data_IF_483107034888
#
_entry.id   IF_483107034888
#
_cell.length_a   1.000
_cell.length_b   1.000
_cell.length_c   1.000
_cell.angle_alpha   90.00
_cell.angle_beta   90.00
_cell.angle_gamma   90.00
#
_symmetry.space_group_name_H-M   'P 1'
#
loop_
_entity.id
_entity.type
_entity.pdbx_description
1 polymer ?
#
# COMPACT_ATOMS: atom_id res chain seq x y z
N UNK A 1 14.04 -74.10 12.96
CA UNK A 1 14.89 -75.11 12.74
C UNK A 1 16.00 -74.35 11.66
N UNK A 2 17.18 -74.16 12.03
CA UNK A 2 18.76 -74.51 11.70
C UNK A 2 18.88 -74.03 10.30
N UNK A 3 19.87 -73.16 10.65
CA UNK A 3 21.84 -72.87 10.72
C UNK A 3 22.18 -72.69 9.15
N UNK A 4 22.68 -72.42 8.46
CA UNK A 4 24.17 -72.08 9.08
C UNK A 4 25.12 -70.91 8.31
N UNK A 5 26.19 -70.15 8.90
CA UNK A 5 27.08 -69.61 8.42
C UNK A 5 28.01 -70.98 7.64
N UNK A 6 29.36 -71.07 7.14
CA UNK A 6 30.06 -69.57 7.10
C UNK A 6 31.14 -69.03 5.79
N UNK A 7 31.95 -68.30 6.53
CA UNK A 7 33.13 -67.54 5.54
C UNK A 7 33.72 -68.96 5.25
N UNK A 8 34.85 -68.60 5.13
CA UNK A 8 35.94 -66.95 4.47
C UNK A 8 36.81 -67.29 3.29
N UNK A 9 38.30 -66.35 2.95
CA UNK A 9 39.14 -66.71 2.50
C UNK A 9 39.33 -65.89 1.15
N UNK A 10 40.38 -65.07 0.34
CA UNK A 10 41.42 -64.80 1.03
C UNK A 10 42.21 -63.51 -0.20
N UNK A 11 42.79 -62.62 0.24
CA UNK A 11 43.74 -61.96 -0.12
C UNK A 11 44.09 -61.92 -1.77
N UNK A 12 44.75 -60.61 -2.19
CA UNK A 12 46.15 -60.42 -3.13
C UNK A 12 46.32 -58.87 -2.79
N UNK A 13 47.09 -58.61 -2.31
CA UNK A 13 47.57 -57.29 -2.25
C UNK A 13 48.31 -57.03 -3.90
N UNK A 14 48.35 -55.82 -4.31
CA UNK A 14 48.79 -55.11 -5.33
C UNK A 14 48.90 -53.54 -4.96
N UNK A 15 49.87 -53.20 -3.85
CA UNK A 15 51.15 -51.83 -4.24
C UNK A 15 50.94 -51.41 -5.29
N UNK A 16 50.70 -50.21 -5.59
CA UNK A 16 51.21 -49.11 -6.84
C UNK A 16 51.05 -47.34 -5.88
N UNK A 17 51.97 -47.16 -5.75
CA UNK A 17 52.78 -46.01 -5.83
C UNK A 17 51.74 -44.89 -5.90
N UNK A 18 51.67 -43.47 -5.08
CA UNK A 18 51.66 -41.93 -4.72
C UNK A 18 52.30 -41.27 -5.69
N UNK A 19 52.08 -40.46 -6.38
CA UNK A 19 53.02 -39.14 -6.44
C UNK A 19 52.19 -38.45 -5.23
N UNK A 20 53.11 -37.00 -4.82
CA UNK A 20 52.75 -36.38 -4.21
C UNK A 20 52.34 -35.16 -4.45
N UNK A 21 51.27 -34.13 -3.51
CA UNK A 21 52.09 -33.03 -3.48
C UNK A 21 51.54 -31.86 -5.10
N UNK A 22 49.97 -31.45 -4.57
CA UNK A 22 49.73 -30.17 -5.36
C UNK A 22 49.02 -29.63 -4.13
N UNK A 23 49.74 -28.43 -2.96
CA UNK A 23 48.80 -27.29 -2.39
C UNK A 23 48.17 -26.43 -3.28
N UNK A 24 46.98 -26.51 -3.98
CA UNK A 24 46.77 -25.77 -3.85
C UNK A 24 46.03 -24.62 -2.96
N UNK A 25 46.74 -23.47 -2.52
CA UNK A 25 45.68 -23.06 -1.71
C UNK A 25 44.86 -21.88 -2.55
N UNK A 26 43.55 -22.19 -2.06
CA UNK A 26 41.70 -22.14 -2.61
C UNK A 26 41.85 -20.14 -2.41
N UNK A 27 42.13 -19.54 -3.37
CA UNK A 27 42.14 -18.20 -3.11
C UNK A 27 41.59 -17.22 -2.32
N UNK A 28 41.74 -16.78 -0.79
CA UNK A 28 40.85 -16.08 -0.15
C UNK A 28 39.85 -15.56 -0.92
N UNK A 29 38.40 -15.79 -0.35
CA UNK A 29 37.34 -15.97 -0.31
C UNK A 29 36.92 -14.12 0.01
N UNK A 30 36.80 -13.26 -0.86
CA UNK A 30 36.94 -11.88 -0.72
C UNK A 30 35.13 -11.63 -0.02
N UNK A 31 35.65 -11.48 1.19
CA UNK A 31 34.68 -10.76 1.95
C UNK A 31 33.86 -9.53 1.09
N UNK A 32 32.60 -10.08 0.71
CA UNK A 32 31.74 -9.34 0.25
C UNK A 32 31.67 -8.16 1.08
N UNK A 33 32.12 -6.69 0.62
CA UNK A 33 32.50 -5.86 1.51
C UNK A 33 30.89 -5.74 1.65
N UNK A 34 31.13 -5.45 3.47
CA UNK A 34 29.63 -5.37 4.39
C UNK A 34 28.75 -3.82 3.88
N UNK A 35 28.04 -3.89 3.00
CA UNK A 35 27.49 -2.49 2.27
C UNK A 35 27.05 -1.78 3.64
N UNK A 36 27.73 -0.49 4.16
CA UNK A 36 27.44 0.11 5.53
C UNK A 36 25.85 0.41 5.84
N UNK A 37 25.39 -0.11 6.99
CA UNK A 37 23.70 0.47 6.79
C UNK A 37 23.58 1.45 6.65
N UNK A 38 22.48 2.33 5.54
CA UNK A 38 22.12 3.31 5.81
C UNK A 38 21.72 4.19 7.44
N UNK A 39 22.20 5.70 7.12
CA UNK A 39 22.15 5.83 8.50
C UNK A 39 20.49 6.06 8.48
N UNK A 40 20.30 5.60 10.55
CA UNK A 40 18.93 5.76 10.48
C UNK A 40 18.60 6.82 10.61
N UNK A 41 19.64 8.34 11.00
CA UNK A 41 19.46 9.80 11.65
C UNK A 41 19.07 10.55 10.51
N UNK A 42 18.90 9.95 9.29
CA UNK A 42 18.30 10.16 8.03
C UNK A 42 17.04 10.00 7.79
N UNK A 43 16.76 8.68 7.70
CA UNK A 43 15.48 8.77 8.22
C UNK A 43 14.24 8.90 8.65
N UNK A 44 15.48 9.31 10.30
CA UNK A 44 14.45 10.00 11.25
C UNK A 44 14.00 11.47 11.19
N UNK A 45 14.70 11.67 10.50
CA UNK A 45 15.14 13.52 9.57
C UNK A 45 13.49 13.83 8.88
N UNK A 46 13.33 12.11 7.97
CA UNK A 46 12.65 12.39 7.18
C UNK A 46 11.08 12.16 7.66
N UNK A 47 10.99 10.99 8.55
CA UNK A 47 9.97 11.09 9.30
C UNK A 47 9.70 12.01 10.27
N UNK A 48 10.84 13.12 10.86
CA UNK A 48 10.47 13.78 11.79
C UNK A 48 10.15 13.68 12.78
N UNK A 49 10.69 12.59 13.29
CA UNK A 49 10.59 11.93 14.25
C UNK A 49 11.80 10.96 14.99
N UNK A 50 12.50 11.75 16.05
CA UNK A 50 13.85 10.96 16.59
C UNK A 50 13.40 10.19 17.79
N UNK A 51 14.07 8.35 17.47
CA UNK A 51 13.67 7.94 18.80
C UNK A 51 14.59 7.61 19.79
N UNK A 52 14.12 7.98 20.80
CA UNK A 52 14.28 7.67 22.43
C UNK A 52 15.00 6.21 22.37
N UNK A 53 14.04 5.43 21.84
CA UNK A 53 14.44 3.79 21.76
C UNK A 53 14.62 4.02 20.23
N UNK A 54 15.71 3.36 19.50
CA UNK A 54 16.06 3.48 18.09
C UNK A 54 15.84 1.72 17.83
N UNK A 55 16.00 0.54 19.02
CA UNK A 55 15.20 -0.38 18.46
C UNK A 55 13.67 -0.71 17.85
N UNK A 56 13.14 0.16 18.04
CA UNK A 56 11.93 0.28 17.96
C UNK A 56 11.58 -0.05 16.49
N UNK A 57 12.50 1.66 16.05
CA UNK A 57 12.62 1.96 14.30
C UNK A 57 13.44 0.37 13.62
N UNK A 58 14.33 0.06 14.38
CA UNK A 58 14.85 -1.11 13.75
C UNK A 58 14.15 -2.21 13.34
N UNK A 59 13.12 -2.62 14.29
CA UNK A 59 12.06 -3.91 14.06
C UNK A 59 11.46 -3.21 13.62
N UNK A 60 10.69 -1.87 13.39
CA UNK A 60 9.63 -1.37 12.20
C UNK A 60 10.46 -1.49 11.06
N UNK A 61 11.55 -1.40 10.67
CA UNK A 61 12.50 -1.97 9.28
C UNK A 61 12.44 -3.47 8.98
N UNK A 62 11.81 -4.07 10.24
CA UNK A 62 12.45 -6.03 9.86
C UNK A 62 11.70 -6.55 9.17
N UNK A 63 11.88 -6.76 7.99
CA UNK A 63 10.78 -7.74 7.46
C UNK A 63 11.25 -9.05 8.14
N UNK A 64 10.07 -10.04 8.00
CA UNK A 64 9.83 -11.50 8.85
C UNK A 64 10.54 -12.50 7.96
N UNK A 65 11.21 -12.04 6.67
CA UNK A 65 11.69 -12.69 5.94
C UNK A 65 13.94 -12.75 6.39
N UNK A 66 13.68 -11.56 6.89
CA UNK A 66 14.94 -11.53 7.52
C UNK A 66 14.94 -12.13 9.26
N UNK A 67 14.37 -12.34 9.45
CA UNK A 67 13.96 -12.65 10.48
C UNK A 67 13.11 -14.22 10.76
N UNK A 68 13.52 -15.34 11.67
CA UNK A 68 12.96 -16.28 11.59
C UNK A 68 11.20 -15.97 12.75
N UNK A 69 10.94 -15.29 12.00
CA UNK A 69 9.27 -14.59 12.51
C UNK A 69 9.31 -13.93 14.02
N UNK A 70 10.59 -14.18 14.58
CA UNK A 70 10.52 -13.28 15.84
C UNK A 70 11.38 -11.80 15.54
N UNK A 71 10.72 -10.76 16.32
CA UNK A 71 11.13 -9.34 16.16
C UNK A 71 10.82 -8.89 14.85
N UNK A 72 9.52 -9.18 14.19
CA UNK A 72 9.81 -8.38 12.38
C UNK A 72 8.91 -7.19 13.39
N UNK A 73 8.21 -6.96 11.48
CA UNK A 73 7.48 -5.42 11.73
C UNK A 73 6.08 -5.49 12.39
N UNK A 74 5.70 -6.90 11.88
CA UNK A 74 4.43 -7.39 11.82
C UNK A 74 3.36 -7.01 13.20
N UNK A 75 4.03 -6.94 14.39
CA UNK A 75 3.48 -6.40 15.71
C UNK A 75 3.44 -5.28 15.72
N UNK A 76 3.96 -4.14 15.36
CA UNK A 76 4.23 -2.48 15.04
C UNK A 76 3.48 -2.44 14.30
N UNK A 77 3.31 -3.08 13.07
CA UNK A 77 2.28 -2.42 11.67
C UNK A 77 0.85 -2.67 11.96
N UNK A 78 0.64 -3.85 13.02
CA UNK A 78 -0.53 -4.13 13.64
C UNK A 78 -1.10 -2.74 14.58
N UNK A 79 -0.02 -2.65 15.41
CA UNK A 79 -0.25 -1.57 16.64
C UNK A 79 -0.72 0.41 15.36
N UNK A 80 0.57 0.18 14.45
CA UNK A 80 0.45 1.45 13.63
C UNK A 80 -0.95 1.74 13.00
N UNK A 81 -1.48 0.58 12.72
CA UNK A 81 -2.63 0.77 11.27
C UNK A 81 -3.82 1.44 12.23
N UNK A 82 -3.81 0.18 13.35
CA UNK A 82 -5.00 1.37 14.92
C UNK A 82 -4.91 2.87 14.82
N UNK A 83 -3.22 3.37 15.86
CA UNK A 83 -3.18 4.19 15.56
C UNK A 83 -3.17 5.33 14.49
N UNK A 84 -2.84 4.71 13.06
CA UNK A 84 -3.21 5.70 12.02
C UNK A 84 -4.70 5.91 11.71
N UNK A 85 -5.59 5.01 11.77
CA UNK A 85 -7.27 4.75 11.95
C UNK A 85 -7.30 5.53 12.54
N UNK A 86 -7.35 5.62 14.21
CA UNK A 86 -7.70 6.77 15.55
C UNK A 86 -7.33 8.27 14.66
N UNK A 87 -5.88 8.30 14.59
CA UNK A 87 -5.54 10.10 14.44
C UNK A 87 -6.16 10.74 13.27
N UNK A 88 -6.47 9.78 12.08
CA UNK A 88 -7.14 10.28 10.77
C UNK A 88 -8.49 10.30 11.30
N UNK A 89 -9.23 9.48 11.84
CA UNK A 89 -10.86 9.47 12.28
C UNK A 89 -10.71 10.99 13.07
N UNK A 90 -9.81 11.31 14.36
CA UNK A 90 -9.63 12.44 14.86
C UNK A 90 -9.89 13.86 14.22
N UNK A 91 -8.85 13.65 13.00
CA UNK A 91 -8.49 14.69 12.28
C UNK A 91 -10.06 14.93 11.40
N UNK A 92 -10.19 14.68 11.10
CA UNK A 92 -11.57 14.29 10.07
C UNK A 92 -12.97 14.83 10.75
N UNK A 93 -12.89 14.08 11.66
CA UNK A 93 -14.02 14.30 12.94
C UNK A 93 -13.86 16.00 13.46
N UNK A 94 -12.72 16.79 13.53
CA UNK A 94 -12.45 17.80 13.59
C UNK A 94 -12.67 19.16 12.61
N UNK A 95 -12.09 18.73 11.48
CA UNK A 95 -12.35 19.13 10.06
C UNK A 95 -13.46 19.02 9.65
N UNK A 96 -14.38 18.21 9.67
CA UNK A 96 -15.59 18.44 8.94
C UNK A 96 -16.74 18.48 9.63
N UNK A 97 -16.83 19.60 10.77
CA UNK A 97 -18.20 19.52 11.93
C UNK A 97 -19.59 19.18 11.17
N UNK A 98 -19.77 19.10 10.07
CA UNK A 98 -21.36 18.91 9.60
C UNK A 98 -21.28 17.53 8.58
N UNK A 99 -20.34 17.12 8.83
CA UNK A 99 -19.87 15.13 7.90
C UNK A 99 -21.31 14.38 8.56
N UNK A 100 -21.66 13.70 7.83
CA UNK A 100 -21.96 12.67 8.54
C UNK A 100 -21.43 11.43 8.75
N UNK A 101 -21.35 10.34 9.03
CA UNK A 101 -20.68 8.96 9.59
C UNK A 101 -20.44 8.43 8.35
N UNK A 102 -21.28 7.96 7.12
CA UNK A 102 -21.06 7.46 5.71
C UNK A 102 -19.88 8.66 5.34
N UNK A 103 -20.08 9.95 5.60
CA UNK A 103 -18.96 10.71 4.88
C UNK A 103 -17.87 10.13 5.39
N UNK A 104 -18.04 10.31 7.04
CA UNK A 104 -16.51 10.28 7.46
C UNK A 104 -15.78 9.15 7.35
N UNK A 105 -16.53 8.01 7.18
CA UNK A 105 -15.76 6.49 7.01
C UNK A 105 -15.16 6.53 5.69
N UNK A 106 -16.53 7.20 4.79
CA UNK A 106 -15.49 7.16 2.86
C UNK A 106 -14.43 7.73 3.47
N UNK A 107 -13.74 9.02 3.95
CA UNK A 107 -12.87 9.46 3.80
C UNK A 107 -11.91 8.56 4.59
N UNK A 108 -12.22 8.37 5.88
CA UNK A 108 -10.91 7.42 6.56
C UNK A 108 -10.44 6.52 5.55
N UNK A 109 -11.25 5.42 5.29
CA UNK A 109 -11.03 4.41 4.22
C UNK A 109 -10.39 4.93 3.13
N UNK A 110 -10.40 6.03 2.25
CA UNK A 110 -9.71 6.22 1.17
C UNK A 110 -8.34 6.70 1.72
N UNK A 111 -7.79 7.62 3.43
CA UNK A 111 -7.01 7.95 3.77
C UNK A 111 -6.28 6.99 4.02
N UNK A 112 -6.55 5.89 4.82
CA UNK A 112 -5.83 5.15 5.43
C UNK A 112 -5.89 3.43 4.77
N UNK A 113 -5.47 4.03 3.58
CA UNK A 113 -5.38 2.85 2.46
C UNK A 113 -3.99 2.32 2.31
N UNK A 114 -3.98 1.14 1.76
CA UNK A 114 -1.93 0.55 1.29
C UNK A 114 -1.46 1.51 0.34
N UNK A 115 -2.57 2.09 -0.32
CA UNK A 115 -1.22 2.52 -1.35
C UNK A 115 -0.96 4.44 -0.85
N UNK A 116 -2.03 4.81 -0.07
CA UNK A 116 -1.50 6.14 0.65
C UNK A 116 -0.39 5.79 2.05
N UNK A 117 -0.50 5.11 2.58
CA UNK A 117 0.72 4.05 3.65
C UNK A 117 2.00 4.05 2.20
N UNK A 118 1.89 3.31 1.33
CA UNK A 118 3.07 3.23 0.43
C UNK A 118 3.74 4.54 -0.15
N UNK A 119 3.22 5.36 -0.45
CA UNK A 119 3.13 6.45 -1.12
C UNK A 119 4.18 7.57 0.13
N UNK A 120 3.75 7.28 1.07
CA UNK A 120 4.59 8.00 2.84
C UNK A 120 5.39 7.39 2.54
N UNK A 121 5.62 6.08 3.15
CA UNK A 121 6.95 5.25 3.38
C UNK A 121 7.57 5.46 1.68
N UNK A 122 7.64 5.73 1.18
CA UNK A 122 8.73 6.21 -0.32
C UNK A 122 8.51 7.70 -0.64
N UNK A 123 8.22 8.29 0.48
CA UNK A 123 8.57 9.98 0.55
C UNK A 123 9.61 10.19 1.62
N UNK A 124 9.42 9.16 2.46
CA UNK A 124 10.51 8.85 3.33
C UNK A 124 11.68 8.10 3.01
N UNK A 125 11.66 7.61 1.80
CA UNK A 125 12.31 6.58 1.20
C UNK A 125 13.05 5.80 2.27
N UNK A 126 12.07 4.90 2.79
CA UNK A 126 12.01 3.97 3.55
C UNK A 126 12.90 2.69 2.61
N UNK A 127 12.89 2.50 1.62
CA UNK A 127 13.12 1.28 0.76
C UNK A 127 14.62 1.26 1.48
N UNK A 128 15.45 1.85 1.09
CA UNK A 128 17.34 1.71 1.50
C UNK A 128 17.61 0.90 2.10
N UNK A 129 16.78 1.37 3.73
CA UNK A 129 16.56 1.17 5.16
C UNK A 129 16.13 -0.25 5.48
N UNK A 130 15.60 -0.88 4.33
CA UNK A 130 14.61 -2.21 5.07
C UNK A 130 15.82 -3.40 5.03
N UNK A 131 15.16 -3.92 5.94
CA UNK A 131 16.14 -5.22 6.34
C UNK A 131 15.17 -6.22 5.64
N UNK A 132 15.86 -7.17 4.57
CA UNK A 132 14.94 -8.30 4.12
C UNK A 132 15.79 -9.32 4.49
N UNK A 133 15.44 -10.73 3.75
CA UNK A 133 15.75 -11.52 3.41
C UNK A 133 16.50 -12.11 1.94
N UNK A 134 17.09 -12.41 1.89
CA UNK A 134 18.07 -12.26 0.02
C UNK A 134 17.04 -12.85 -0.47
N UNK A 135 16.14 -13.51 -0.74
CA UNK A 135 14.79 -13.80 -1.85
C UNK A 135 13.89 -12.51 -1.83
N UNK A 136 13.40 -11.74 -0.49
CA UNK A 136 13.18 -10.59 -1.08
C UNK A 136 13.57 -9.50 -1.79
N UNK A 137 14.47 -9.39 -1.00
CA UNK A 137 15.89 -8.38 -1.87
C UNK A 137 15.99 -8.76 -3.18
N UNK A 138 16.15 -9.83 -3.83
CA UNK A 138 16.18 -10.02 -5.32
C UNK A 138 14.99 -10.16 -6.06
N UNK A 139 14.27 -10.19 -5.08
CA UNK A 139 12.49 -9.85 -5.86
C UNK A 139 12.33 -8.63 -5.90
N UNK A 140 12.97 -7.91 -5.75
CA UNK A 140 12.79 -6.32 -5.35
C UNK A 140 11.84 -5.63 -4.52
N UNK A 141 11.82 -6.26 -2.76
CA UNK A 141 10.95 -6.02 -1.97
C UNK A 141 11.36 -4.93 -1.39
N UNK A 142 12.37 -4.16 -1.52
CA UNK A 142 13.06 -2.38 -1.28
C UNK A 142 11.94 -1.57 -2.03
N UNK A 143 11.21 -1.75 -3.18
CA UNK A 143 10.15 -1.21 -3.62
C UNK A 143 9.09 -1.10 -3.94
N UNK A 144 8.61 -2.67 -3.14
CA UNK A 144 7.37 -3.43 -3.12
C UNK A 144 6.58 -3.17 -2.17
N UNK A 145 5.24 -2.20 -3.07
CA UNK A 145 4.67 -1.48 -2.41
C UNK A 145 3.56 -1.76 -0.81
N UNK A 146 3.55 -3.11 -1.05
CA UNK A 146 2.87 -3.92 -0.05
C UNK A 146 3.72 -4.13 1.37
N UNK A 147 4.93 -4.29 1.05
CA UNK A 147 6.14 -4.12 2.39
C UNK A 147 6.40 -2.37 2.49
N UNK A 148 6.45 -1.70 1.97
CA UNK A 148 6.08 -0.27 1.78
C UNK A 148 5.09 0.22 2.65
N UNK A 149 3.96 -0.21 2.93
CA UNK A 149 2.95 0.12 3.08
C UNK A 149 2.67 -0.61 5.08
N UNK A 150 3.36 -1.97 4.92
CA UNK A 150 3.20 -2.45 6.50
C UNK A 150 4.44 -1.48 7.11
N UNK A 151 5.82 -1.33 6.53
CA UNK A 151 6.47 -0.52 7.21
C UNK A 151 6.25 0.86 7.99
N UNK A 152 5.21 1.65 6.63
CA UNK A 152 4.76 2.64 7.01
C UNK A 152 3.97 2.71 8.65
N UNK A 153 2.91 2.14 8.67
CA UNK A 153 2.12 1.48 9.76
C UNK A 153 3.26 0.65 10.72
N UNK A 154 4.40 0.41 10.74
CA UNK A 154 5.32 -0.34 11.75
C UNK A 154 5.81 0.91 12.58
N UNK A 155 6.26 2.10 11.30
CA UNK A 155 6.99 2.88 11.70
C UNK A 155 5.71 4.12 12.78
N UNK A 156 4.47 4.24 12.76
CA UNK A 156 3.53 4.64 13.14
C UNK A 156 3.49 4.33 14.42
N UNK A 157 3.59 2.93 14.31
CA UNK A 157 3.41 1.88 15.41
C UNK A 157 4.67 2.30 16.67
N UNK A 158 5.66 1.89 16.08
CA UNK A 158 6.92 2.61 16.69
C UNK A 158 7.11 3.47 17.22
N UNK A 159 6.68 4.92 16.64
CA UNK A 159 6.25 6.54 16.92
C UNK A 159 5.38 5.98 18.58
N UNK A 160 4.74 5.99 18.19
CA UNK A 160 3.58 5.92 19.33
C UNK A 160 3.99 4.87 20.10
N UNK A 161 4.66 3.64 20.39
CA UNK A 161 5.33 3.44 21.83
C UNK A 161 6.61 4.25 22.15
N UNK A 162 7.22 4.78 21.45
CA UNK A 162 8.37 5.78 21.49
C UNK A 162 7.93 7.07 22.76
N UNK A 163 6.71 7.38 21.56
CA UNK A 163 6.95 8.97 22.30
C UNK A 163 5.02 9.20 22.84
N UNK A 164 4.50 8.02 22.35
CA UNK A 164 2.96 8.36 22.44
C UNK A 164 2.04 8.77 21.33
N UNK A 165 0.73 8.89 21.62
CA UNK A 165 -0.53 8.77 20.76
C UNK A 165 -0.13 10.93 19.95
N UNK A 166 -0.25 11.54 20.67
CA UNK A 166 0.67 12.73 20.51
C UNK A 166 1.31 12.98 19.37
N UNK A 167 2.96 12.58 19.68
CA UNK A 167 3.70 12.41 18.64
C UNK A 167 3.53 11.76 17.27
N UNK A 168 2.77 10.24 17.41
CA UNK A 168 2.26 9.22 16.52
C UNK A 168 1.32 10.61 15.16
N UNK A 169 0.51 11.34 16.41
CA UNK A 169 -0.49 12.03 15.48
C UNK A 169 0.00 13.28 14.61
N UNK A 170 1.02 13.63 15.01
CA UNK A 170 1.79 15.43 14.72
C UNK A 170 2.70 14.44 13.29
N UNK A 171 3.44 13.50 13.18
CA UNK A 171 3.67 13.32 12.66
C UNK A 171 2.64 12.35 11.16
N UNK A 172 1.52 12.05 11.11
CA UNK A 172 0.53 11.28 10.49
C UNK A 172 -0.02 12.61 10.00
N UNK A 173 -0.38 13.71 10.81
CA UNK A 173 -1.27 15.21 10.26
C UNK A 173 -0.50 15.24 9.00
N UNK A 174 1.29 15.44 9.44
CA UNK A 174 2.24 15.74 8.35
C UNK A 174 1.90 14.85 6.97
N UNK A 175 2.55 13.94 7.43
CA UNK A 175 2.56 13.05 6.09
C UNK A 175 1.40 12.85 5.54
N UNK A 176 0.03 12.58 5.91
CA UNK A 176 -0.93 12.61 4.85
C UNK A 176 -1.79 13.76 4.35
N UNK A 177 -1.04 15.13 5.01
CA UNK A 177 -1.78 15.93 4.73
C UNK A 177 -2.11 16.93 3.56
N UNK A 178 -0.86 16.06 2.45
CA UNK A 178 -1.45 15.90 0.77
C UNK A 178 -2.54 15.57 0.30
N UNK A 179 -2.90 14.15 1.18
CA UNK A 179 -3.63 13.05 0.62
C UNK A 179 -4.76 13.94 1.09
N UNK A 180 -5.18 14.51 2.46
CA UNK A 180 -6.40 15.27 2.72
C UNK A 180 -6.31 16.31 2.16
N UNK A 181 -6.08 17.33 1.24
CA UNK A 181 -6.14 18.21 0.63
C UNK A 181 -7.00 17.72 -0.81
N UNK A 182 -5.91 16.66 -1.45
CA UNK A 182 -6.48 16.15 -2.45
C UNK A 182 -7.74 15.63 -2.06
N UNK A 183 -8.33 14.80 -1.40
CA UNK A 183 -9.59 14.21 -0.66
C UNK A 183 -10.60 15.05 -0.78
N UNK A 184 -10.26 16.62 -0.02
CA UNK A 184 -10.74 17.77 0.11
C UNK A 184 -11.48 18.50 -1.33
N UNK A 185 -10.76 17.85 -3.10
CA UNK A 185 -10.47 18.30 -4.32
C UNK A 185 -10.84 17.06 -5.00
N UNK A 186 -10.68 15.55 -4.35
CA UNK A 186 -11.52 14.56 -5.01
C UNK A 186 -13.23 14.64 -5.13
N UNK A 187 -13.65 14.95 -6.35
CA UNK A 187 -14.73 15.05 -6.54
C UNK A 187 -15.71 13.54 -5.74
N UNK A 188 -16.64 13.79 -4.91
CA UNK A 188 -17.36 12.51 -4.59
C UNK A 188 -17.86 11.93 -5.67
N UNK A 189 -17.56 10.56 -5.55
CA UNK A 189 -17.88 9.65 -6.71
C UNK A 189 -19.11 9.90 -7.65
N UNK A 190 -19.65 10.37 -8.69
CA UNK A 190 -20.77 11.05 -9.25
C UNK A 190 -21.99 10.52 -9.24
N UNK A 191 -21.66 8.78 -9.55
CA UNK A 191 -22.62 7.48 -9.20
C UNK A 191 -23.42 7.77 -7.76
N UNK A 192 -22.81 7.65 -6.62
CA UNK A 192 -22.57 8.02 -5.12
C UNK A 192 -23.44 9.31 -4.81
N UNK A 193 -22.95 10.48 -5.09
CA UNK A 193 -23.40 11.83 -5.29
C UNK A 193 -24.56 11.43 -5.83
N UNK A 194 -24.84 11.35 -6.54
CA UNK A 194 -26.54 11.21 -7.69
C UNK A 194 -27.45 10.19 -6.96
N UNK A 195 -26.80 9.08 -6.52
CA UNK A 195 -27.74 8.42 -5.65
C UNK A 195 -28.10 8.84 -4.00
N UNK A 196 -27.29 9.73 -3.67
CA UNK A 196 -27.87 10.75 -2.21
C UNK A 196 -28.38 11.35 -2.43
N UNK A 197 -27.79 11.89 -3.93
CA UNK A 197 -29.27 13.36 -3.90
C UNK A 197 -30.55 13.08 -4.20
N UNK A 198 -30.66 11.96 -5.04
CA UNK A 198 -31.86 10.92 -5.57
C UNK A 198 -33.00 10.64 -4.35
N UNK A 199 -31.79 10.04 -3.34
CA UNK A 199 -32.39 9.31 -1.82
C UNK A 199 -32.86 10.83 -1.16
N UNK A 200 -31.98 11.66 -0.77
CA UNK A 200 -32.60 12.99 -0.26
C UNK A 200 -33.86 13.62 -0.65
N UNK A 201 -34.55 13.44 -2.06
CA UNK A 201 -35.86 14.03 -2.65
C UNK A 201 -37.19 13.04 -2.36
N UNK A 202 -36.51 11.53 -1.77
CA UNK A 202 -37.39 10.62 -1.87
C UNK A 202 -37.61 10.04 -3.22
N UNK A 203 -36.96 10.27 -4.08
CA UNK A 203 -36.83 9.10 -5.33
C UNK A 203 -35.81 7.92 -5.61
N UNK A 204 -36.41 6.82 -6.65
CA UNK A 204 -35.58 5.69 -6.68
C UNK A 204 -34.35 6.01 -6.64
N UNK A 205 -33.36 4.70 -6.63
CA UNK A 205 -32.04 4.70 -7.30
C UNK A 205 -32.03 5.46 -8.03
N UNK A 206 -30.82 6.28 -9.03
CA UNK A 206 -30.43 6.96 -10.32
C UNK A 206 -30.43 5.12 -11.03
N UNK A 207 -30.48 4.88 -12.55
CA UNK A 207 -30.64 4.05 -13.25
C UNK A 207 -29.76 4.74 -14.81
N UNK A 208 -29.15 3.37 -14.86
CA UNK A 208 -27.96 4.08 -15.77
C UNK A 208 -27.96 2.77 -17.22
N UNK A 209 -28.46 3.51 -17.89
CA UNK A 209 -28.95 3.04 -19.63
C UNK A 209 -27.25 2.97 -21.08
N UNK A 210 -27.84 2.36 -20.98
CA UNK A 210 -26.42 2.14 -22.55
C UNK A 210 -27.74 2.54 -23.64
N UNK A 211 -27.22 3.36 -24.11
CA UNK A 211 -28.17 4.35 -25.51
C UNK A 211 -27.37 3.58 -26.35
N UNK A 212 -25.71 3.59 -26.72
CA UNK A 212 -24.92 3.28 -27.64
C UNK A 212 -23.65 3.08 -27.06
N UNK A 213 -23.09 2.00 -28.24
CA UNK A 213 -21.85 1.20 -28.01
C UNK A 213 -20.97 1.98 -29.27
N UNK A 214 -20.45 2.47 -29.58
CA UNK A 214 -19.27 2.77 -30.83
C UNK A 214 -17.59 2.20 -30.97
N UNK A 215 -16.95 2.33 -31.63
CA UNK A 215 -15.99 2.21 -31.44
C UNK A 215 -15.37 0.74 -32.05
N UNK A 216 -13.99 0.52 -32.03
CA UNK A 216 -13.66 -0.62 -32.73
C UNK A 216 -13.65 -1.58 -31.06
N UNK A 217 -13.13 -2.92 -31.19
CA UNK A 217 -13.54 -3.67 -29.81
C UNK A 217 -12.15 -3.19 -29.55
N UNK A 218 -11.08 -2.93 -29.65
CA UNK A 218 -10.33 -2.96 -28.79
C UNK A 218 -9.68 -0.98 -28.21
N UNK A 219 -11.11 -0.45 -28.69
CA UNK A 219 -11.18 1.23 -28.05
C UNK A 219 -12.95 1.58 -28.12
N UNK A 220 -14.01 0.74 -27.25
CA UNK A 220 -14.79 0.84 -27.13
C UNK A 220 -15.29 2.03 -26.83
N UNK A 221 -16.30 2.95 -27.26
CA UNK A 221 -16.97 4.10 -26.65
C UNK A 221 -18.41 3.60 -25.79
N UNK A 222 -18.47 3.51 -24.65
CA UNK A 222 -20.07 3.45 -24.08
C UNK A 222 -20.43 5.09 -24.04
N UNK A 223 -22.28 5.50 -24.86
CA UNK A 223 -23.26 6.51 -24.08
C UNK A 223 -23.95 5.52 -23.61
N UNK A 224 -23.68 6.43 -22.40
CA UNK A 224 -24.81 5.70 -21.04
C UNK A 224 -25.45 7.44 -21.06
N UNK A 225 -27.26 7.05 -20.46
CA UNK A 225 -27.62 7.75 -19.92
C UNK A 225 -28.04 7.50 -18.47
N UNK A 226 -27.48 8.44 -17.43
CA UNK A 226 -28.39 8.47 -16.09
C UNK A 226 -29.45 8.79 -15.86
N UNK A 227 -30.16 7.98 -15.65
CA UNK A 227 -31.74 8.72 -15.23
C UNK A 227 -32.24 8.95 -13.75
N UNK A 228 -32.97 9.82 -13.72
CA UNK A 228 -33.72 10.10 -11.95
C UNK A 228 -34.74 10.88 -12.27
N UNK A 229 -35.72 10.33 -11.50
CA UNK A 229 -37.26 10.41 -11.12
C UNK A 229 -37.08 11.91 -11.25
N UNK A 230 -38.08 12.69 -12.02
CA UNK A 230 -38.27 14.23 -12.15
C UNK A 230 -37.32 15.14 -12.87
N UNK A 231 -35.86 14.13 -13.32
CA UNK A 231 -35.36 15.07 -14.29
C UNK A 231 -35.45 14.90 -15.67
N UNK A 232 -34.49 15.56 -16.71
CA UNK A 232 -33.99 15.36 -17.98
C UNK A 232 -32.64 13.68 -17.37
N UNK A 233 -32.53 12.81 -18.50
CA UNK A 233 -31.31 11.83 -18.28
C UNK A 233 -30.03 12.93 -18.57
N UNK A 234 -29.13 12.76 -17.75
CA UNK A 234 -27.24 13.26 -17.71
C UNK A 234 -26.95 11.95 -18.85
N UNK A 235 -26.07 12.52 -19.73
CA UNK A 235 -25.42 11.76 -20.88
C UNK A 235 -24.12 11.84 -20.51
N UNK A 236 -22.74 10.71 -20.53
CA UNK A 236 -22.44 10.43 -20.55
C UNK A 236 -21.33 9.64 -21.37
N UNK A 237 -20.07 9.87 -21.97
CA UNK A 237 -19.08 8.87 -22.16
C UNK A 237 -17.79 8.39 -21.94
N UNK A 238 -18.03 7.15 -22.23
CA UNK A 238 -16.76 6.64 -21.57
C UNK A 238 -16.04 5.68 -22.27
N UNK A 239 -14.97 5.11 -22.36
CA UNK A 239 -13.57 4.19 -22.86
C UNK A 239 -14.51 2.41 -22.15
N UNK A 240 -14.99 3.23 -20.96
CA UNK A 240 -15.92 1.61 -20.11
C UNK A 240 -17.21 2.07 -19.78
N UNK A 241 -17.85 0.85 -19.40
CA UNK A 241 -19.06 0.99 -18.93
C UNK A 241 -19.35 2.23 -17.43
N UNK A 242 -18.49 1.36 -16.69
CA UNK A 242 -17.87 2.27 -15.13
C UNK A 242 -17.92 4.10 -15.89
N UNK A 243 -16.80 4.50 -16.65
CA UNK A 243 -16.36 5.77 -17.00
C UNK A 243 -17.92 6.25 -17.59
N UNK A 244 -18.32 6.20 -18.35
CA UNK A 244 -19.95 6.76 -18.80
C UNK A 244 -20.54 6.96 -18.27
N UNK A 245 -20.78 5.87 -17.25
CA UNK A 245 -21.65 6.06 -16.04
C UNK A 245 -21.42 7.46 -15.31
N UNK A 246 -19.94 7.44 -14.76
CA UNK A 246 -19.39 8.55 -13.72
C UNK A 246 -20.06 9.61 -14.36
N UNK A 247 -19.00 9.73 -15.60
CA UNK A 247 -19.63 11.04 -16.57
C UNK A 247 -21.00 11.29 -16.95
N UNK A 248 -21.90 10.30 -17.25
CA UNK A 248 -23.34 11.07 -16.96
C UNK A 248 -24.04 11.06 -15.86
N UNK A 249 -23.64 10.48 -15.09
CA UNK A 249 -23.97 11.24 -12.92
C UNK A 249 -23.73 12.75 -13.18
N UNK A 250 -22.27 12.74 -13.34
CA UNK A 250 -21.54 14.10 -13.22
C UNK A 250 -22.27 15.33 -13.62
N UNK A 251 -22.32 14.57 -15.30
CA UNK A 251 -23.17 15.82 -16.16
C UNK A 251 -24.87 16.22 -15.52
N UNK A 252 -25.33 15.43 -14.77
CA UNK A 252 -26.61 15.55 -14.15
C UNK A 252 -26.39 16.54 -13.03
N UNK A 253 -25.44 15.95 -12.00
CA UNK A 253 -25.04 16.91 -11.07
C UNK A 253 -25.10 18.08 -11.73
N UNK A 254 -23.88 18.23 -12.60
CA UNK A 254 -23.68 19.85 -13.10
C UNK A 254 -24.91 20.55 -13.09
N UNK A 255 -25.99 19.76 -14.26
CA UNK A 255 -26.89 20.64 -14.96
C UNK A 255 -27.94 21.10 -13.49
N UNK A 256 -28.18 20.04 -12.91
CA UNK A 256 -28.85 20.33 -11.55
C UNK A 256 -28.35 21.41 -10.52
N UNK A 257 -26.97 21.65 -10.67
CA UNK A 257 -26.40 22.94 -9.79
C UNK A 257 -26.10 22.46 -8.45
N UNK A 258 -25.79 20.87 -8.31
CA UNK A 258 -24.82 20.73 -7.21
C UNK A 258 -23.80 20.36 -7.33
N UNK A 259 -23.28 20.73 -8.75
CA UNK A 259 -21.41 20.69 -8.59
C UNK A 259 -21.43 21.61 -9.56
N UNK A 260 -19.94 22.04 -9.66
CA UNK A 260 -19.58 23.01 -10.24
C UNK A 260 -18.72 22.61 -11.60
N UNK A 261 -18.82 23.13 -12.73
CA UNK A 261 -18.86 22.48 -14.14
C UNK A 261 -16.33 22.82 -14.38
N UNK A 262 -16.04 23.26 -13.49
CA UNK A 262 -14.94 23.20 -13.63
C UNK A 262 -13.94 22.29 -12.91
N UNK A 263 -14.41 21.29 -12.58
CA UNK A 263 -13.13 19.98 -12.08
C UNK A 263 -12.99 19.39 -12.78
N UNK A 264 -11.22 19.61 -13.40
CA UNK A 264 -10.48 18.55 -14.22
C UNK A 264 -10.53 17.52 -14.56
N UNK A 265 -11.69 16.77 -15.09
CA UNK A 265 -11.64 15.19 -15.48
C UNK A 265 -10.68 15.19 -16.04
N UNK A 266 -9.71 13.77 -15.77
CA UNK A 266 -8.96 13.40 -15.26
C UNK A 266 -8.42 12.66 -17.06
N UNK A 267 -7.92 13.43 -17.58
CA UNK A 267 -7.42 12.99 -19.32
C UNK A 267 -6.54 11.58 -19.13
N UNK A 268 -7.23 10.39 -19.65
CA UNK A 268 -6.73 9.16 -20.06
C UNK A 268 -5.53 9.45 -20.78
N UNK A 269 -4.50 9.26 -20.29
CA UNK A 269 -3.24 8.85 -21.18
C UNK A 269 -3.10 7.17 -20.93
#
# INVERSE_FOLDING_TARGET
VSDAEPAPQADTRLEASVPASGTGEAPPRRKRGMRRRPDLSVLEERIGHRFADRDLLVRALTHVSATNGKNSYQRLEFLGDRVLGLAVADGLYNALPGADEGDLSRRLSSLVRRESCATVATAWDVGPHLNLGGGEVHGGGRRNGAILADVCEAILGAIFLDAGYAAAKAVIDRAFEADRQTEGTRSRDPKSALQEWAQAQGWPTPTYVVVERSGPDHAPQFHIEARVTGTAPGLGIGGSKRLAEQTAARALLVREGLWTGDEPGEQAE
#
